data_IF_575519441004
#
_entry.id   IF_575519441004
#
_cell.length_a   1.000
_cell.length_b   1.000
_cell.length_c   1.000
_cell.angle_alpha   90.00
_cell.angle_beta   90.00
_cell.angle_gamma   90.00
#
_symmetry.space_group_name_H-M   'P 1'
#
loop_
_entity.id
_entity.type
_entity.pdbx_description
1 polymer ?
#
# COMPACT_ATOMS: atom_id res chain seq x y z
N UNK A 1 8.63 6.99 -13.48
CA UNK A 1 8.93 6.92 -12.01
C UNK A 1 7.74 6.15 -11.41
N UNK A 2 8.17 5.08 -10.59
CA UNK A 2 7.03 5.00 -9.58
C UNK A 2 6.40 5.44 -8.33
N UNK A 3 5.27 5.47 -8.19
CA UNK A 3 5.41 5.59 -6.58
C UNK A 3 4.89 4.33 -5.57
N UNK A 4 5.67 3.76 -6.30
CA UNK A 4 5.60 2.51 -5.00
C UNK A 4 6.34 2.25 -3.86
N UNK A 5 7.83 2.78 -3.94
CA UNK A 5 8.23 3.09 -2.85
C UNK A 5 7.89 4.52 -1.85
N UNK A 6 7.42 5.15 -2.35
CA UNK A 6 6.72 6.13 -1.65
C UNK A 6 5.44 5.33 -0.59
N UNK A 7 4.78 4.70 -1.72
CA UNK A 7 3.23 4.11 -0.42
C UNK A 7 3.89 3.51 0.49
N UNK A 8 4.83 2.62 -0.34
CA UNK A 8 5.29 1.68 1.24
C UNK A 8 5.92 2.41 2.27
N UNK A 9 6.84 3.37 1.92
CA UNK A 9 7.51 4.46 2.95
C UNK A 9 5.97 4.68 3.96
N UNK A 10 5.38 5.27 3.60
CA UNK A 10 4.23 5.94 3.88
C UNK A 10 2.93 4.87 4.94
N UNK A 11 3.27 3.58 4.28
CA UNK A 11 2.48 2.29 5.01
C UNK A 11 3.08 1.96 6.11
N UNK A 12 4.14 1.59 5.49
CA UNK A 12 5.31 1.57 7.41
C UNK A 12 5.23 2.43 8.58
N UNK A 13 5.43 3.78 7.48
CA UNK A 13 5.18 5.08 8.94
C UNK A 13 3.70 4.93 9.76
N UNK A 14 2.66 4.46 9.04
CA UNK A 14 1.94 4.00 9.47
C UNK A 14 1.65 2.71 10.27
N UNK A 15 2.83 2.20 10.54
CA UNK A 15 2.93 0.68 11.19
C UNK A 15 1.97 -0.53 10.51
N UNK A 16 1.72 -0.58 8.93
CA UNK A 16 1.29 -1.87 8.30
C UNK A 16 2.51 -2.29 7.59
N UNK A 17 2.34 -3.25 7.80
CA UNK A 17 3.41 -4.45 7.95
C UNK A 17 2.90 -5.31 6.73
N UNK A 18 4.05 -6.15 5.74
CA UNK A 18 4.12 -7.07 4.89
C UNK A 18 3.65 -8.48 5.42
N UNK A 19 2.50 -8.95 4.66
CA UNK A 19 2.25 -10.50 5.19
C UNK A 19 2.70 -11.41 4.50
N UNK A 20 2.44 -11.40 3.56
CA UNK A 20 3.07 -12.35 2.01
C UNK A 20 2.56 -12.00 0.55
N UNK A 21 3.55 -13.07 -0.07
CA UNK A 21 3.60 -12.46 -1.82
C UNK A 21 2.12 -12.64 -2.18
N UNK A 22 1.68 -12.10 -2.89
CA UNK A 22 0.07 -12.03 -3.78
C UNK A 22 0.53 -13.06 -4.97
N UNK A 23 -0.08 -12.85 -6.25
CA UNK A 23 -0.06 -13.11 -7.11
C UNK A 23 0.81 -12.63 -8.05
N UNK A 24 1.91 -12.78 -8.74
CA UNK A 24 2.88 -11.62 -9.47
C UNK A 24 3.88 -11.05 -8.63
N UNK A 25 3.70 -9.72 -8.54
CA UNK A 25 4.62 -8.71 -8.05
C UNK A 25 3.73 -8.27 -7.29
N UNK A 26 2.55 -8.58 -7.02
CA UNK A 26 1.47 -7.77 -5.76
C UNK A 26 1.94 -8.57 -4.81
N UNK A 27 2.11 -7.56 -3.43
CA UNK A 27 2.17 -7.69 -1.96
C UNK A 27 0.93 -8.01 -1.24
N UNK A 28 0.79 -8.65 -0.17
CA UNK A 28 -0.31 -8.34 0.98
C UNK A 28 0.15 -8.14 1.72
N UNK A 29 -0.99 -7.02 2.42
CA UNK A 29 -0.34 -6.35 3.65
C UNK A 29 -1.12 -6.00 4.67
N UNK A 30 -0.91 -5.73 6.01
CA UNK A 30 -2.15 -5.59 6.98
C UNK A 30 -2.36 -4.31 7.88
N UNK A 31 -3.16 -3.98 7.95
CA UNK A 31 -3.26 -2.23 8.43
C UNK A 31 -3.66 -2.73 9.85
N UNK A 32 -2.76 -2.18 10.92
CA UNK A 32 -3.05 -1.60 11.79
C UNK A 32 -4.54 -1.08 12.57
N UNK A 33 -4.51 0.19 11.39
CA UNK A 33 -5.30 1.31 11.88
C UNK A 33 -6.77 0.72 11.77
N UNK A 34 -7.00 -0.28 11.12
CA UNK A 34 -8.64 -0.51 10.35
C UNK A 34 -8.47 -1.78 10.54
N UNK A 35 -7.22 -2.77 10.72
CA UNK A 35 -6.95 -4.57 10.73
C UNK A 35 -7.28 -5.13 9.64
N UNK A 36 -7.49 -4.59 8.38
CA UNK A 36 -7.79 -5.26 7.12
C UNK A 36 -6.55 -5.77 6.14
N UNK A 37 -6.70 -6.55 5.65
CA UNK A 37 -5.60 -7.16 4.75
C UNK A 37 -5.94 -5.85 3.70
N UNK A 38 -4.89 -5.86 2.65
CA UNK A 38 -5.11 -5.00 1.39
C UNK A 38 -4.34 -5.36 0.31
N UNK A 39 -4.06 -5.03 -0.62
CA UNK A 39 -2.83 -5.43 -1.92
C UNK A 39 -2.16 -3.96 -2.17
N UNK A 40 -0.80 -4.21 -2.29
CA UNK A 40 -0.04 -3.23 -3.00
C UNK A 40 0.79 -3.71 -4.44
N UNK A 41 0.46 -3.12 -5.41
CA UNK A 41 0.78 -3.44 -6.79
C UNK A 41 3.02 -2.97 -6.70
N UNK A 42 3.18 -3.99 -6.98
CA UNK A 42 4.82 -3.91 -7.21
C UNK A 42 5.36 -2.63 -8.19
N UNK A 43 4.55 -1.91 -9.30
CA UNK A 43 5.00 -1.22 -9.54
C UNK A 43 3.71 0.15 -10.13
N UNK A 44 3.62 0.73 -9.03
CA UNK A 44 2.54 1.62 -9.10
C UNK A 44 2.15 3.22 -9.77
N UNK A 45 2.10 2.65 -11.28
CA UNK A 45 2.19 4.34 -12.08
C UNK A 45 1.27 5.21 -12.30
N UNK A 46 0.34 5.08 -11.46
CA UNK A 46 -0.58 6.40 -11.06
C UNK A 46 -0.73 6.56 -9.61
N UNK A 47 -0.72 8.24 -9.62
CA UNK A 47 -1.07 8.91 -8.14
C UNK A 47 -3.00 8.21 -7.62
N UNK A 48 -3.62 7.73 -8.76
CA UNK A 48 -5.24 7.52 -8.42
C UNK A 48 -4.48 5.70 -7.50
N UNK A 49 -4.60 5.01 -7.75
CA UNK A 49 -3.60 4.00 -7.82
C UNK A 49 -2.72 3.96 -6.78
N UNK A 50 -1.88 4.73 -5.89
CA UNK A 50 -1.42 5.44 -5.07
C UNK A 50 -2.46 5.64 -3.92
N UNK A 51 -3.17 6.45 -4.25
CA UNK A 51 -3.73 6.68 -3.27
C UNK A 51 -5.09 5.65 -2.64
N UNK A 52 -5.36 5.28 -3.76
CA UNK A 52 -6.82 3.82 -3.70
C UNK A 52 -5.67 2.86 -2.81
N UNK A 53 -4.09 2.79 -2.53
CA UNK A 53 -3.49 1.67 -1.40
C UNK A 53 -3.56 2.39 -0.38
N UNK A 54 -3.61 3.72 -0.04
CA UNK A 54 -2.98 4.32 1.17
C UNK A 54 -4.90 4.50 1.76
N UNK A 55 -6.04 4.60 1.13
CA UNK A 55 -7.33 4.77 1.12
C UNK A 55 -7.48 3.38 2.32
N UNK A 56 -7.47 1.92 1.18
CA UNK A 56 -7.45 0.89 1.68
C UNK A 56 -6.69 0.35 3.18
N UNK A 57 -5.52 0.73 3.35
CA UNK A 57 -4.96 1.19 4.53
C UNK A 57 -5.07 1.75 5.69
N UNK A 58 -6.43 2.70 5.39
CA UNK A 58 -7.06 3.81 6.31
C UNK A 58 -6.64 4.66 6.31
N UNK A 59 -5.90 5.25 5.42
CA UNK A 59 -5.00 6.29 5.28
C UNK A 59 -5.30 7.47 4.59
N UNK A 60 -5.38 9.41 4.75
CA UNK A 60 -5.70 9.91 4.18
C UNK A 60 -4.94 9.78 2.54
N UNK A 61 -5.31 10.64 1.67
CA UNK A 61 -4.59 10.51 0.23
C UNK A 61 -3.71 11.75 0.65
N UNK A 62 -2.39 11.44 -0.30
CA UNK A 62 -1.20 12.06 -0.51
C UNK A 62 0.05 12.25 -1.80
N UNK A 63 -0.84 11.66 -2.75
CA UNK A 63 -0.47 11.90 -4.01
C UNK A 63 -1.64 12.24 -5.18
#
# INVERSE_FOLDING_TARGET
MSYTADVKRKLKDAGCWFVRQGRGDHEVWESPVNGKRFTVDGDIKSRHTANGTLKDAGLNKAF
#
